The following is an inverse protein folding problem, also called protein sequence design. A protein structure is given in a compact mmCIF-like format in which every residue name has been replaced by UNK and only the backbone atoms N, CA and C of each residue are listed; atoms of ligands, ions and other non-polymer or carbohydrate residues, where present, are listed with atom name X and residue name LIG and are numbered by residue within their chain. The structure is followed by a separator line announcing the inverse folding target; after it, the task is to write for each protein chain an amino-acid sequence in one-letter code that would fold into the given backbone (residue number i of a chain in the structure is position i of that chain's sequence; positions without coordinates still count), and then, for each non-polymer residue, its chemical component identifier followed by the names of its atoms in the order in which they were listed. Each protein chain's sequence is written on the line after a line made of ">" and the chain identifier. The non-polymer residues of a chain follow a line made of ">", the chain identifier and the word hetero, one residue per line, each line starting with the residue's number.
data_IF_891609863048
#
_entry.id   IF_891609863048
#
_cell.length_a   1.000
_cell.length_b   1.000
_cell.length_c   1.000
_cell.angle_alpha   90.00
_cell.angle_beta   90.00
_cell.angle_gamma   90.00
#
_symmetry.space_group_name_H-M   'P 1'
#
loop_
_entity.id
_entity.type
_entity.pdbx_description
1 polymer ?
#
# COMPACT_ATOMS: atom_id res chain seq x y z
N UNK A 1 -7.89 0.96 4.94
CA UNK A 1 -6.37 1.03 5.98
C UNK A 1 -6.29 0.80 7.21
N UNK A 2 -7.78 0.72 8.04
CA UNK A 2 -8.11 0.14 9.78
C UNK A 2 -7.98 -1.41 9.35
N UNK A 3 -8.77 -2.12 8.66
CA UNK A 3 -8.58 -2.80 8.62
C UNK A 3 -7.00 -3.96 8.27
N UNK A 4 -6.38 -3.47 7.56
CA UNK A 4 -4.82 -3.86 6.82
C UNK A 4 -4.13 -3.59 8.16
N UNK A 5 -4.18 -1.85 8.83
CA UNK A 5 -3.15 -1.84 10.06
C UNK A 5 -3.62 -2.66 11.17
N UNK A 6 -5.15 -2.92 11.59
CA UNK A 6 -5.48 -4.05 12.59
C UNK A 6 -4.69 -5.51 12.44
N UNK A 7 -4.69 -6.22 11.30
CA UNK A 7 -4.66 -7.21 10.60
C UNK A 7 -2.54 -7.48 11.38
N UNK A 8 -2.10 -6.08 10.28
CA UNK A 8 -0.44 -5.78 10.49
C UNK A 8 -0.24 -5.42 12.28
N UNK A 9 -0.69 -4.81 12.65
CA UNK A 9 -0.83 -4.79 14.53
C UNK A 9 -0.71 -6.36 14.94
N UNK A 10 -1.64 -6.82 14.74
CA UNK A 10 -2.24 -8.79 15.05
C UNK A 10 -1.42 -9.61 14.75
N UNK A 11 -0.73 -9.54 13.59
CA UNK A 11 0.40 -10.17 13.17
C UNK A 11 1.44 -9.70 14.23
N UNK A 12 2.07 -8.54 14.75
CA UNK A 12 3.06 -8.11 15.51
C UNK A 12 2.78 -8.81 16.84
N UNK A 13 1.90 -8.46 17.16
CA UNK A 13 1.20 -8.43 19.20
C UNK A 13 1.34 -9.45 19.34
N UNK A 14 0.90 -10.50 18.72
CA UNK A 14 0.60 -12.37 19.24
C UNK A 14 -0.04 -13.13 18.35
N UNK A 15 0.83 -13.75 17.30
CA UNK A 15 0.21 -14.55 16.23
C UNK A 15 -0.89 -15.81 16.73
N UNK A 16 -0.44 -16.58 17.81
CA UNK A 16 -0.80 -17.60 18.19
C UNK A 16 -1.93 -17.55 19.05
N UNK A 17 -1.94 -16.35 20.18
CA UNK A 17 -2.99 -16.74 20.56
C UNK A 17 -4.31 -15.85 20.28
N UNK A 18 -3.71 -15.01 19.79
CA UNK A 18 -5.05 -14.38 18.70
C UNK A 18 -6.17 -14.76 17.52
N UNK A 19 -5.22 -15.60 16.90
CA UNK A 19 -5.86 -16.49 15.77
C UNK A 19 -6.46 -17.53 16.85
N UNK A 20 -6.63 -17.65 17.92
CA UNK A 20 -7.46 -19.04 18.69
C UNK A 20 -8.39 -18.53 18.88
N UNK A 21 -8.74 -16.54 18.48
CA UNK A 21 -9.30 -16.09 19.14
C UNK A 21 -10.54 -15.16 17.91
N UNK A 22 -9.95 -15.59 16.11
CA UNK A 22 -10.94 -15.33 15.29
C UNK A 22 -11.21 -16.68 14.64
N UNK A 23 -12.35 -16.36 14.19
CA UNK A 23 -13.39 -17.82 13.95
C UNK A 23 -12.56 -18.17 12.26
N UNK A 24 -12.18 -17.35 11.75
CA UNK A 24 -11.64 -17.14 10.27
C UNK A 24 -10.38 -16.24 10.05
N UNK A 25 -9.01 -16.18 10.34
CA UNK A 25 -8.00 -15.35 10.02
C UNK A 25 -7.55 -15.73 8.48
N UNK A 26 -7.51 -16.61 7.79
CA UNK A 26 -7.04 -16.59 6.47
C UNK A 26 -7.75 -15.92 5.77
N UNK A 27 -9.58 -15.83 6.11
CA UNK A 27 -10.40 -15.09 5.30
C UNK A 27 -9.81 -13.43 5.37
N UNK A 28 -9.55 -13.45 6.64
CA UNK A 28 -9.50 -11.78 6.91
C UNK A 28 -7.99 -11.04 6.18
N UNK A 29 -7.25 -12.25 6.63
CA UNK A 29 -6.12 -12.20 5.81
C UNK A 29 -5.66 -11.98 3.98
N UNK A 30 -6.89 -12.81 3.33
CA UNK A 30 -7.02 -12.88 1.86
C UNK A 30 -7.54 -11.25 1.34
N UNK A 31 -8.47 -11.05 2.71
CA UNK A 31 -9.36 -9.57 1.89
C UNK A 31 -8.80 -8.39 2.48
N UNK A 32 -7.53 -8.48 3.21
CA UNK A 32 -6.47 -7.93 3.58
C UNK A 32 -5.41 -7.41 2.36
N UNK A 33 -4.98 -8.29 2.15
CA UNK A 33 -4.22 -8.48 0.47
C UNK A 33 -4.89 -7.72 -0.81
N UNK A 34 -6.02 -8.39 -0.74
CA UNK A 34 -7.11 -7.62 -1.93
C UNK A 34 -7.26 -6.35 -1.78
N UNK A 35 -7.64 -6.22 -0.44
CA UNK A 35 -7.71 -4.44 -0.24
C UNK A 35 -6.55 -3.85 -0.47
N UNK A 36 -5.23 -4.17 -0.35
CA UNK A 36 -3.92 -3.82 -0.93
C UNK A 36 -4.07 -3.63 -1.64
N UNK A 37 -4.05 -4.59 -2.91
CA UNK A 37 -3.68 -4.90 -4.25
C UNK A 37 -4.67 -3.69 -4.95
N UNK A 38 -6.22 -3.64 -4.33
CA UNK A 38 -6.82 -2.34 -5.14
C UNK A 38 -6.42 -0.94 -4.59
N UNK A 39 -5.90 -0.94 -3.62
CA UNK A 39 -5.27 0.80 -3.12
C UNK A 39 -3.79 0.97 -4.07
N UNK A 40 -2.90 -0.10 -4.23
CA UNK A 40 -2.03 -0.19 -4.97
C UNK A 40 -2.35 -0.12 -6.39
N UNK A 41 -3.61 -0.35 -7.00
CA UNK A 41 -3.49 0.01 -8.61
C UNK A 41 -4.40 1.36 -8.61
N UNK A 42 -5.19 1.68 -7.45
CA UNK A 42 -5.37 3.02 -7.23
C UNK A 42 -4.91 4.28 -7.43
N UNK A 43 -3.66 3.96 -6.50
CA UNK A 43 -2.66 4.54 -6.44
C UNK A 43 -1.44 4.92 -7.52
N UNK A 44 -1.46 3.66 -8.36
CA UNK A 44 -0.83 3.88 -9.72
C UNK A 44 -1.51 4.78 -10.61
N UNK A 45 -2.56 4.03 -10.80
CA UNK A 45 -3.54 5.16 -11.96
C UNK A 45 -3.23 6.84 -11.59
N UNK A 46 -3.29 7.06 -10.15
CA UNK A 46 -3.02 8.48 -9.75
C UNK A 46 -2.15 8.96 -10.22
N UNK A 47 -0.65 8.06 -10.09
CA UNK A 47 0.88 8.26 -9.85
C UNK A 47 0.89 8.81 -11.46
N UNK A 48 -0.13 7.60 -12.53
CA UNK A 48 0.12 8.01 -14.08
C UNK A 48 -0.69 9.41 -14.54
N UNK A 49 -1.86 9.79 -14.02
CA UNK A 49 -2.28 11.08 -13.84
C UNK A 49 -1.19 12.29 -13.46
N UNK A 50 -0.45 11.99 -12.52
CA UNK A 50 0.38 13.11 -12.07
C UNK A 50 1.32 13.02 -13.14
N UNK A 51 2.14 12.42 -13.18
CA UNK A 51 3.38 12.18 -14.29
C UNK A 51 2.46 12.62 -15.68
N UNK A 52 1.42 12.50 -15.96
CA UNK A 52 0.95 13.20 -17.69
C UNK A 52 0.66 14.61 -17.41
N UNK A 53 0.06 14.86 -16.14
CA UNK A 53 0.02 16.53 -15.51
C UNK A 53 1.24 17.74 -15.65
N UNK A 54 2.34 16.35 -15.54
CA UNK A 54 3.94 16.83 -15.51
C UNK A 54 4.31 17.24 -16.66
N UNK A 55 4.36 16.12 -17.61
CA UNK A 55 4.59 16.57 -18.98
C UNK A 55 3.90 17.34 -19.68
N UNK A 56 2.66 17.44 -19.57
CA UNK A 56 1.71 18.86 -20.13
C UNK A 56 2.80 20.22 -19.63
N UNK A 57 2.92 20.54 -18.40
CA UNK A 57 3.27 21.38 -17.82
C UNK A 57 4.65 21.92 -18.56
N UNK A 58 5.16 20.24 -18.46
CA UNK A 58 6.65 20.39 -19.24
C UNK A 58 6.86 21.01 -20.48
N UNK A 59 5.81 20.53 -21.19
CA UNK A 59 5.45 21.50 -22.95
C UNK A 59 4.87 22.04 -23.09
N UNK A 60 3.93 22.88 -21.91
CA UNK A 60 3.79 24.11 -21.96
C UNK A 60 4.93 25.06 -21.34
N UNK A 61 5.78 24.91 -20.60
CA UNK A 61 6.92 25.89 -20.64
C UNK A 61 7.89 25.59 -21.66
N UNK A 62 8.26 24.17 -22.52
CA UNK A 62 9.17 24.50 -23.48
C UNK A 62 8.55 25.87 -25.14
N UNK A 63 6.87 25.38 -24.77
CA UNK A 63 6.47 26.87 -25.72
C UNK A 63 6.50 28.29 -25.25
N UNK A 64 6.41 28.53 -23.80
CA UNK A 64 6.93 29.70 -23.48
C UNK A 64 8.45 29.71 -23.97
N UNK A 65 9.44 28.97 -23.32
CA UNK A 65 10.59 29.59 -24.01
C UNK A 65 11.02 29.83 -25.30
N UNK A 66 10.09 29.17 -26.14
CA UNK A 66 10.24 29.33 -27.75
C UNK A 66 9.72 31.08 -27.95
N UNK A 67 8.68 31.44 -27.04
CA UNK A 67 8.02 32.52 -27.41
C UNK A 67 8.70 33.76 -26.75
N UNK A 68 9.25 33.25 -25.92
CA UNK A 68 10.51 34.31 -24.94
C UNK A 68 11.60 34.70 -25.77
N UNK A 69 12.41 33.66 -26.77
CA UNK A 69 13.22 33.66 -27.48
C UNK A 69 13.11 33.81 -28.79
N UNK A 70 11.50 34.49 -29.27
CA UNK A 70 11.09 35.55 -30.49
C UNK A 70 10.90 36.75 -30.09
N UNK A 71 10.62 37.03 -28.72
CA UNK A 71 10.31 38.28 -28.24
C UNK A 71 11.79 38.95 -28.37
N UNK A 72 12.93 38.08 -27.64
CA UNK A 72 14.22 38.62 -27.55
C UNK A 72 14.41 39.28 -29.03
N UNK A 73 14.11 37.93 -30.18
CA UNK A 73 14.92 38.70 -31.14
C UNK A 73 14.10 39.94 -32.18
N UNK A 74 12.45 39.73 -31.56
CA UNK A 74 11.88 41.36 -31.84
C UNK A 74 12.34 42.22 -30.99
N UNK A 75 12.90 41.76 -29.63
CA UNK A 75 13.52 43.16 -28.74
C UNK A 75 14.70 43.74 -29.59
N UNK A 76 15.92 43.29 -30.07
CA UNK A 76 17.00 43.12 -30.99
C UNK A 76 16.39 44.05 -31.74
N UNK A 77 15.73 43.47 -32.90
CA UNK A 77 14.88 44.62 -33.90
C UNK A 77 14.48 45.52 -33.71
N UNK A 78 13.80 46.12 -33.00
CA UNK A 78 12.97 47.14 -32.42
C UNK A 78 14.11 47.96 -31.50
N UNK A 79 15.38 47.45 -31.05
CA UNK A 79 16.49 48.31 -30.73
C UNK A 79 17.51 48.69 -31.76
N UNK A 80 17.67 47.93 -32.18
CA UNK A 80 18.57 48.57 -33.84
C UNK A 80 17.68 49.51 -34.88
N UNK A 81 16.43 49.74 -34.59
CA UNK A 81 15.48 50.70 -35.29
C UNK A 81 14.77 51.53 -34.18
N UNK A 82 15.21 51.99 -33.07
CA UNK A 82 15.69 52.94 -32.17
C UNK A 82 14.17 53.49 -31.85
N UNK A 83 13.08 52.52 -32.48
CA UNK A 83 11.62 52.03 -31.88
C UNK A 83 11.48 52.00 -30.18
N UNK A 84 12.04 52.77 -29.01
CA UNK A 84 11.82 52.63 -27.87
C UNK A 84 10.43 52.17 -27.85
N UNK A 85 9.39 52.94 -27.88
CA UNK A 85 7.86 52.78 -27.63
C UNK A 85 7.63 51.20 -27.66
N UNK A 86 7.95 50.96 -28.75
CA UNK A 86 7.83 49.43 -29.09
C UNK A 86 8.42 48.26 -28.89
N UNK A 87 9.76 48.91 -28.37
CA UNK A 87 10.15 47.95 -27.46
C UNK A 87 10.20 47.92 -25.79
N UNK A 88 9.56 48.61 -25.31
CA UNK A 88 9.16 48.71 -24.08
C UNK A 88 7.73 47.21 -24.01
N UNK A 89 7.06 47.54 -25.04
CA UNK A 89 5.93 46.74 -25.79
C UNK A 89 6.36 45.32 -25.02
N UNK A 90 7.43 45.12 -26.16
CA UNK A 90 8.27 43.49 -25.98
C UNK A 90 8.90 43.17 -24.67
N UNK A 91 9.50 44.47 -24.17
CA UNK A 91 10.12 43.90 -22.78
C UNK A 91 8.96 43.27 -21.69
N UNK A 92 7.85 44.41 -21.53
CA UNK A 92 6.84 43.92 -21.06
C UNK A 92 5.94 42.47 -20.91
N UNK A 93 5.96 42.25 -22.79
CA UNK A 93 5.36 40.92 -22.56
C UNK A 93 6.39 40.00 -22.21
N UNK A 94 7.58 39.68 -22.77
CA UNK A 94 8.75 38.73 -22.18
C UNK A 94 8.65 39.12 -20.83
N UNK A 95 8.90 39.99 -20.02
CA UNK A 95 8.87 40.02 -18.22
C UNK A 95 7.42 39.61 -17.87
N UNK A 96 6.20 39.42 -18.65
CA UNK A 96 5.08 39.01 -18.56
C UNK A 96 5.46 37.17 -18.70
N UNK A 97 6.11 36.73 -19.61
CA UNK A 97 6.24 35.36 -20.09
C UNK A 97 7.14 34.64 -19.20
N UNK A 98 7.87 35.50 -18.93
CA UNK A 98 9.21 34.95 -17.43
C UNK A 98 8.54 34.45 -16.15
N UNK A 99 6.99 35.64 -15.87
CA UNK A 99 7.12 35.49 -14.58
C UNK A 99 5.88 34.13 -14.84
N UNK A 100 5.26 33.82 -16.10
CA UNK A 100 4.07 32.51 -16.23
C UNK A 100 5.46 31.43 -15.85
N UNK A 101 6.63 31.60 -16.75
CA UNK A 101 7.48 30.42 -16.77
C UNK A 101 8.15 30.03 -15.26
N UNK A 102 8.02 31.39 -14.54
CA UNK A 102 8.88 30.66 -12.99
C UNK A 102 7.51 29.99 -12.09
N UNK A 103 6.54 30.65 -12.50
CA UNK A 103 5.32 29.73 -11.52
C UNK A 103 5.16 29.04 -12.15
N UNK A 104 5.44 27.81 -13.62
CA UNK A 104 4.80 27.13 -13.89
C UNK A 104 6.25 26.04 -13.65
N UNK A 105 7.58 26.78 -13.38
CA UNK A 105 8.35 25.86 -13.01
C UNK A 105 8.21 25.40 -11.56
N UNK A 106 7.73 26.80 -10.66
CA UNK A 106 7.60 26.03 -9.22
C UNK A 106 6.52 24.75 -9.31
N UNK A 107 5.49 25.12 -9.65
CA UNK A 107 4.54 24.05 -9.77
C UNK A 107 4.86 22.78 -10.41
N UNK A 108 5.92 22.69 -11.43
CA UNK A 108 6.43 21.40 -11.97
C UNK A 108 7.94 20.69 -10.85
N UNK A 109 8.29 21.65 -10.10
CA UNK A 109 8.92 21.25 -9.37
C UNK A 109 8.03 20.66 -8.13
N UNK A 110 7.20 21.25 -7.73
CA UNK A 110 6.06 20.68 -6.74
C UNK A 110 5.65 19.08 -7.51
N UNK A 111 4.92 19.18 -8.58
CA UNK A 111 4.93 17.84 -9.07
C UNK A 111 5.31 17.29 -8.79
N UNK A 112 6.70 17.15 -9.19
CA UNK A 112 7.84 16.41 -9.40
C UNK A 112 7.90 15.63 -8.11
N UNK A 113 8.25 16.91 -7.11
CA UNK A 113 8.30 16.30 -5.31
C UNK A 113 6.99 15.07 -4.98
N UNK A 114 6.12 15.70 -5.60
CA UNK A 114 4.73 14.92 -5.17
C UNK A 114 4.98 13.47 -6.03
N UNK A 115 5.12 13.20 -6.97
CA UNK A 115 5.55 12.22 -8.07
C UNK A 115 6.60 11.66 -7.30
N UNK A 116 7.42 11.76 -6.69
CA UNK A 116 8.57 10.66 -6.22
C UNK A 116 8.62 10.43 -5.16
N UNK A 117 7.51 11.16 -3.75
CA UNK A 117 7.00 10.69 -2.76
C UNK A 117 6.17 9.39 -2.73
N UNK A 118 5.01 9.49 -3.73
CA UNK A 118 3.80 8.64 -4.27
C UNK A 118 4.45 7.27 -4.83
N UNK A 119 5.62 7.54 -5.62
CA UNK A 119 6.78 6.59 -6.21
C UNK A 119 6.86 5.64 -4.73
N UNK A 120 7.59 6.34 -4.05
CA UNK A 120 8.30 5.50 -2.47
C UNK A 120 7.26 5.16 -2.13
N UNK A 121 6.07 6.18 -2.03
CA UNK A 121 4.94 5.05 -0.89
C UNK A 121 4.29 3.76 -1.60
N UNK A 122 4.26 3.83 -2.66
CA UNK A 122 3.99 2.42 -3.71
C UNK A 122 4.61 1.40 -3.59
N UNK A 123 5.70 2.02 -3.84
CA UNK A 123 7.37 0.85 -3.49
C UNK A 123 7.65 0.24 -1.65
N UNK A 124 6.65 1.12 -1.07
CA UNK A 124 6.52 0.73 0.40
C UNK A 124 5.27 -0.49 0.56
N UNK A 125 4.36 -0.18 -0.13
CA UNK A 125 3.47 -0.56 -0.14
C UNK A 125 3.34 -2.14 -0.94
N UNK A 126 3.91 -2.04 -1.88
CA UNK A 126 4.44 -3.18 -2.51
C UNK A 126 5.42 -3.98 -1.86
N UNK A 127 6.10 -3.74 -1.12
CA UNK A 127 7.53 -4.76 -0.30
C UNK A 127 6.51 -5.02 1.37
N UNK A 128 5.40 -4.27 1.83
CA UNK A 128 4.85 -4.65 2.55
C UNK A 128 3.34 -5.66 1.94
N UNK A 129 3.56 -5.79 0.89
CA UNK A 129 2.10 -7.04 0.53
C UNK A 129 3.19 -8.12 0.07
N UNK A 130 4.41 -8.15 -0.68
CA UNK A 130 4.83 -9.44 -0.33
C UNK A 130 5.29 -9.89 0.90
N UNK A 131 5.52 -9.20 1.85
CA UNK A 131 6.18 -9.86 3.23
C UNK A 131 4.58 -10.33 3.99
N UNK A 132 3.53 -9.46 3.93
CA UNK A 132 2.10 -10.06 3.90
C UNK A 132 2.26 -10.86 3.40
N UNK A 133 2.25 -11.47 1.91
CA UNK A 133 1.75 -12.97 0.96
C UNK A 133 2.60 -13.89 1.80
N UNK A 134 4.01 -13.88 1.84
CA UNK A 134 4.84 -14.59 2.72
C UNK A 134 4.68 -14.75 4.03
N UNK A 135 4.06 -14.16 4.88
CA UNK A 135 3.51 -14.54 5.92
C UNK A 135 2.30 -15.06 6.05
N UNK A 136 1.70 -15.21 5.05
CA UNK A 136 0.23 -15.92 4.89
C UNK A 136 0.63 -17.29 4.20
N UNK A 137 1.36 -17.27 3.80
CA UNK A 137 1.32 -18.65 2.82
C UNK A 137 2.64 -19.55 4.10
N UNK A 138 3.33 -18.99 5.13
CA UNK A 138 3.90 -19.50 5.86
C UNK A 138 2.92 -20.58 7.17
N UNK A 139 1.61 -19.50 7.56
CA UNK A 139 1.19 -20.41 8.37
C UNK A 139 -0.12 -20.73 7.52
N UNK A 140 -0.65 -20.69 6.12
CA UNK A 140 -1.21 -22.10 5.41
C UNK A 140 -0.42 -23.14 5.52
N UNK A 141 0.97 -23.28 5.47
CA UNK A 141 1.90 -24.67 5.80
C UNK A 141 1.85 -25.20 6.94
N UNK A 142 1.78 -24.45 8.19
CA UNK A 142 1.83 -24.38 9.23
C UNK A 142 0.67 -25.05 10.15
N UNK A 143 -0.73 -24.63 9.05
CA UNK A 143 -2.35 -25.35 9.51
C UNK A 143 -1.61 -26.48 8.83
N UNK A 144 -2.08 -26.37 8.05
CA UNK A 144 -0.94 -28.01 7.13
C UNK A 144 -0.84 -29.44 7.61
N UNK A 145 0.52 -28.80 8.07
CA UNK A 145 1.41 -29.53 8.86
C UNK A 145 0.85 -29.83 10.11
N UNK A 146 -0.02 -29.19 10.80
CA UNK A 146 -0.53 -29.63 12.08
C UNK A 146 -2.03 -30.51 11.49
N UNK A 147 -2.90 -30.10 10.73
CA UNK A 147 -3.76 -31.01 10.16
C UNK A 147 -3.10 -32.60 9.47
N UNK A 148 -1.65 -32.83 8.94
CA UNK A 148 -1.38 -33.96 8.90
C UNK A 148 -0.94 -34.32 9.75
N UNK A 149 -0.63 -33.98 10.93
CA UNK A 149 -0.09 -34.49 12.29
C UNK A 149 -1.13 -34.83 13.07
N UNK A 150 -2.84 -34.36 12.80
CA UNK A 150 -3.59 -35.24 13.62
C UNK A 150 -4.29 -36.31 12.68
N UNK A 151 -4.14 -36.44 11.67
CA UNK A 151 -4.63 -38.11 11.00
C UNK A 151 -3.67 -39.33 11.13
N UNK A 152 -2.57 -39.00 12.29
CA UNK A 152 -2.08 -40.07 12.71
C UNK A 152 -1.82 -40.41 14.44
N UNK A 153 -2.45 -38.81 14.95
CA UNK A 153 -1.83 -38.81 16.17
C UNK A 153 -3.20 -38.15 17.20
N UNK A 154 -3.95 -39.17 17.88
CA UNK A 154 -5.05 -38.90 19.36
C UNK A 154 -5.87 -37.72 18.90
N UNK A 155 -6.93 -38.36 18.77
CA UNK A 155 -8.12 -37.53 19.09
C UNK A 155 -8.56 -37.54 20.50
N UNK A 156 -8.49 -36.52 20.80
CA UNK A 156 -8.90 -35.96 22.29
C UNK A 156 -10.21 -35.71 22.24
N UNK A 157 -11.17 -36.09 21.35
CA UNK A 157 -12.37 -35.56 20.98
C UNK A 157 -12.82 -37.14 21.80
N UNK A 158 -12.77 -38.19 21.78
CA UNK A 158 -12.93 -39.58 22.26
C UNK A 158 -12.92 -39.99 23.60
N UNK A 159 -13.45 -38.74 24.52
CA UNK A 159 -13.53 -39.73 25.74
C UNK A 159 -14.50 -40.22 25.66
N UNK A 160 -15.08 -41.08 24.60
CA UNK A 160 -16.13 -42.25 25.29
C UNK A 160 -15.90 -43.36 26.41
N UNK A 161 -16.22 -43.24 27.66
CA UNK A 161 -16.29 -44.27 28.31
C UNK A 161 -16.91 -45.03 28.15
N UNK A 162 -16.17 -46.38 28.28
CA UNK A 162 -16.22 -47.56 27.40
C UNK A 162 -17.08 -48.15 28.78
N UNK A 163 -18.25 -49.01 28.73
CA UNK A 163 -19.31 -49.36 29.76
C UNK A 163 -18.45 -49.82 30.56
N UNK A 164 -17.51 -51.03 30.22
CA UNK A 164 -16.65 -51.99 30.57
C UNK A 164 -15.69 -51.13 32.13
N UNK A 165 -15.41 -49.96 31.30
CA UNK A 165 -14.79 -48.91 32.53
C UNK A 165 -15.45 -47.97 33.63
N UNK A 166 -16.88 -48.23 33.17
CA UNK A 166 -18.13 -48.05 33.86
C UNK A 166 -17.74 -49.40 35.12
N UNK A 167 -18.17 -50.21 34.75
CA UNK A 167 -18.52 -52.03 35.78
C UNK A 167 -17.48 -51.74 36.42
N UNK A 168 -16.04 -51.31 35.98
CA UNK A 168 -14.92 -52.21 36.69
C UNK A 168 -15.01 -50.55 37.68
N UNK A 169 -14.92 -49.61 37.68
CA UNK A 169 -15.00 -48.25 38.59
C UNK A 169 -16.53 -48.66 39.69
N UNK A 170 -17.17 -49.13 38.85
CA UNK A 170 -18.24 -49.48 39.98
C UNK A 170 -18.41 -50.86 40.95
N UNK A 171 -17.39 -52.17 40.17
CA UNK A 171 -16.72 -52.89 41.77
C UNK A 171 -16.01 -52.59 42.42
N UNK A 172 -14.80 -51.76 42.16
CA UNK A 172 -14.36 -50.71 42.59
C UNK A 172 -14.68 -50.17 44.16
N UNK A 173 -15.70 -49.35 43.87
CA UNK A 173 -16.48 -48.61 44.85
C UNK A 173 -16.88 -49.73 45.51
N UNK A 174 -17.45 -51.07 45.24
CA UNK A 174 -18.43 -51.89 46.14
C UNK A 174 -17.59 -52.69 46.86
N UNK A 175 -16.24 -52.52 46.66
CA UNK A 175 -15.06 -53.47 47.47
C UNK A 175 -14.81 -51.94 48.33
N UNK A 176 -14.32 -51.14 48.25
CA UNK A 176 -14.01 -50.24 49.65
C UNK A 176 -15.25 -50.34 50.29
N UNK A 177 -16.60 -50.07 50.08
CA UNK A 177 -17.59 -50.27 51.05
C UNK A 177 -17.84 -51.37 51.76
N UNK A 178 -17.55 -52.56 51.03
CA UNK A 178 -17.61 -53.90 51.79
C UNK A 178 -16.12 -54.35 53.01
N UNK A 179 -15.06 -53.21 52.94
CA UNK A 179 -14.32 -52.83 53.85
C UNK A 179 -13.75 -52.16 54.40
N UNK A 180 -15.54 -51.23 54.92
CA UNK A 180 -15.45 -50.48 56.15
C UNK A 180 -16.48 -51.06 57.08
#
# INVERSE_FOLDING_TARGET
>A
MALINRVSQLFKADANAVLDCIEDPELLLRQAIREMHENISARAQQLKRLQHEAEQLQANEAEIKLSVRQLDEELEVCLSSDKHDLARVVIRKKLLADKIYKNNSKKREALKNRIDDSEKCLSDHQSRLLDMQQKADILIQQNEDVDEVCITGTSILDLHVKDEDIEVALLQALKMRASS
#
